data_IF_154635950150
#
_entry.id   IF_154635950150
#
_cell.length_a   1.000
_cell.length_b   1.000
_cell.length_c   1.000
_cell.angle_alpha   90.00
_cell.angle_beta   90.00
_cell.angle_gamma   90.00
#
_symmetry.space_group_name_H-M   'P 1'
#
loop_
_entity.id
_entity.type
_entity.pdbx_description
1 polymer ?
#
# COMPACT_ATOMS: atom_id res chain seq x y z
N UNK A 1 52.39 -15.27 -19.54
CA UNK A 1 52.08 -15.53 -20.77
C UNK A 1 50.14 -15.27 -20.99
N UNK A 2 50.21 -14.15 -22.20
CA UNK A 2 49.97 -15.14 -23.26
C UNK A 2 48.93 -16.34 -23.02
N UNK A 3 48.10 -15.78 -24.90
CA UNK A 3 47.44 -14.86 -25.39
C UNK A 3 46.35 -15.28 -25.89
N UNK A 4 45.22 -14.84 -26.39
CA UNK A 4 44.33 -14.26 -27.06
C UNK A 4 43.18 -15.21 -27.84
N UNK A 5 42.36 -15.24 -28.42
CA UNK A 5 41.27 -14.60 -29.32
C UNK A 5 40.02 -14.90 -28.11
N UNK A 6 38.87 -14.01 -28.19
CA UNK A 6 38.42 -12.92 -28.94
C UNK A 6 37.58 -12.88 -30.15
N UNK A 7 36.21 -12.13 -30.03
CA UNK A 7 35.68 -12.04 -31.63
C UNK A 7 34.08 -11.45 -30.76
N UNK A 8 34.18 -10.38 -31.36
CA UNK A 8 33.51 -9.27 -31.22
C UNK A 8 32.38 -8.32 -32.50
N UNK A 9 31.27 -8.28 -31.97
CA UNK A 9 30.18 -7.07 -32.39
C UNK A 9 29.79 -5.97 -31.70
N UNK A 10 29.88 -4.91 -32.55
CA UNK A 10 29.42 -3.92 -31.45
C UNK A 10 29.04 -2.31 -32.42
N UNK A 11 28.27 -1.79 -32.14
CA UNK A 11 28.00 -0.44 -32.68
C UNK A 11 26.64 0.18 -32.44
N UNK A 12 26.87 0.83 -31.23
CA UNK A 12 26.03 2.66 -31.94
C UNK A 12 25.00 3.09 -32.26
N UNK A 13 24.11 4.07 -31.87
CA UNK A 13 23.02 4.65 -32.46
C UNK A 13 23.61 6.05 -31.83
N UNK A 14 23.50 7.21 -32.61
CA UNK A 14 23.74 8.87 -32.43
C UNK A 14 23.14 9.63 -32.91
N UNK A 15 22.98 10.78 -32.14
CA UNK A 15 21.37 11.41 -32.52
C UNK A 15 22.14 13.06 -33.54
N UNK A 16 21.40 12.56 -34.94
CA UNK A 16 20.42 14.44 -35.13
C UNK A 16 19.89 13.86 -36.33
N UNK A 17 18.26 15.31 -36.34
CA UNK A 17 18.16 16.14 -37.17
C UNK A 17 17.77 15.98 -38.79
N UNK A 18 16.73 16.02 -39.35
CA UNK A 18 16.50 16.17 -40.86
C UNK A 18 14.77 16.62 -40.88
N UNK A 19 14.08 17.61 -41.75
CA UNK A 19 12.76 17.91 -42.05
C UNK A 19 12.81 16.90 -43.38
N UNK A 20 11.66 16.87 -43.93
CA UNK A 20 10.62 17.28 -44.80
C UNK A 20 9.52 16.59 -45.37
N UNK A 21 8.09 17.30 -44.89
CA UNK A 21 7.01 17.50 -46.05
C UNK A 21 6.15 15.99 -46.59
N UNK A 22 5.28 15.88 -46.10
CA UNK A 22 4.24 15.49 -47.02
C UNK A 22 4.49 14.62 -48.47
N UNK A 23 3.50 13.56 -48.23
CA UNK A 23 2.13 13.72 -49.27
C UNK A 23 1.08 12.47 -48.65
N UNK A 24 -0.36 12.22 -48.58
CA UNK A 24 -1.55 11.17 -48.82
C UNK A 24 -1.61 11.16 -49.91
N UNK A 25 -2.75 9.87 -50.23
CA UNK A 25 -3.01 9.44 -51.19
C UNK A 25 -4.06 8.45 -50.77
N UNK A 26 -4.76 8.01 -51.37
CA UNK A 26 -6.17 7.09 -51.17
C UNK A 26 -6.59 5.92 -51.81
N UNK A 27 -7.02 5.27 -51.99
CA UNK A 27 -8.05 4.21 -53.23
C UNK A 27 -8.59 3.22 -52.13
N UNK A 28 -9.41 2.61 -52.34
CA UNK A 28 -10.53 1.49 -52.42
C UNK A 28 -10.83 1.99 -53.81
N UNK A 29 -11.43 1.02 -54.95
CA UNK A 29 -12.63 0.26 -54.74
C UNK A 29 -13.41 -0.81 -55.02
N UNK A 30 -14.87 -0.98 -55.00
CA UNK A 30 -15.70 -1.84 -55.68
C UNK A 30 -16.14 -2.78 -55.36
N UNK A 31 -18.00 -2.85 -55.39
CA UNK A 31 -18.63 -4.33 -54.92
C UNK A 31 -19.23 -4.53 -56.10
N UNK A 32 -19.80 -6.25 -55.74
CA UNK A 32 -20.83 -6.64 -56.47
C UNK A 32 -21.19 -8.21 -56.39
N UNK A 33 -22.41 -8.97 -55.38
CA UNK A 33 -23.89 -8.70 -56.03
C UNK A 33 -23.79 -9.87 -56.58
N UNK A 34 -24.74 -10.69 -56.10
CA UNK A 34 -25.84 -12.54 -57.29
C UNK A 34 -27.34 -12.23 -56.43
N UNK A 35 -27.95 -13.16 -56.85
CA UNK A 35 -29.12 -13.45 -56.61
C UNK A 35 -29.37 -14.37 -57.88
N UNK A 36 -30.52 -15.30 -57.25
CA UNK A 36 -32.01 -15.58 -56.12
C UNK A 36 -31.68 -16.48 -55.80
N UNK A 37 -33.04 -17.70 -55.29
CA UNK A 37 -34.73 -17.27 -55.80
C UNK A 37 -35.79 -18.17 -55.06
N UNK A 38 -36.73 -17.70 -54.38
CA UNK A 38 -38.15 -18.12 -54.54
C UNK A 38 -38.48 -19.50 -54.82
N UNK A 39 -39.38 -20.16 -53.75
CA UNK A 39 -40.88 -20.74 -54.32
C UNK A 39 -41.85 -20.75 -52.98
N UNK A 40 -42.68 -21.17 -53.04
CA UNK A 40 -44.05 -20.78 -51.82
C UNK A 40 -44.94 -21.39 -51.71
N UNK A 41 -45.81 -21.65 -50.55
CA UNK A 41 -47.29 -21.63 -50.15
C UNK A 41 -47.28 -21.60 -48.68
N UNK A 42 -48.00 -20.73 -48.56
CA UNK A 42 -49.53 -21.00 -47.81
C UNK A 42 -49.71 -22.12 -46.60
N UNK A 43 -50.93 -21.82 -45.79
CA UNK A 43 -51.41 -20.60 -45.51
C UNK A 43 -51.22 -19.57 -43.81
N UNK A 44 -52.12 -18.78 -43.48
CA UNK A 44 -53.41 -18.18 -43.24
C UNK A 44 -53.28 -16.63 -43.01
N UNK A 45 -54.50 -16.29 -42.47
CA UNK A 45 -54.91 -14.99 -42.28
C UNK A 45 -55.27 -14.77 -40.86
N UNK A 46 -54.62 -13.68 -40.08
CA UNK A 46 -55.15 -13.21 -38.64
C UNK A 46 -54.53 -11.79 -38.34
N UNK A 47 -54.92 -11.08 -37.97
CA UNK A 47 -54.94 -9.56 -37.54
C UNK A 47 -53.80 -8.78 -38.41
N UNK A 48 -54.39 -7.33 -38.37
CA UNK A 48 -53.09 -6.24 -38.92
C UNK A 48 -52.25 -5.68 -38.50
N UNK A 49 -51.77 -5.00 -38.04
CA UNK A 49 -50.73 -4.14 -38.26
C UNK A 49 -51.15 -2.90 -36.79
N UNK A 50 -50.84 -3.13 -36.22
CA UNK A 50 -50.37 -2.24 -34.89
C UNK A 50 -49.04 -1.83 -35.12
N UNK A 51 -48.08 -0.57 -34.90
CA UNK A 51 -46.59 -0.65 -35.49
C UNK A 51 -45.79 -0.75 -34.25
N UNK A 52 -44.53 -1.53 -34.48
CA UNK A 52 -43.52 -1.81 -33.78
C UNK A 52 -42.94 -0.97 -33.13
N UNK A 53 -43.00 -0.01 -31.49
CA UNK A 53 -42.44 0.48 -31.03
C UNK A 53 -42.16 -0.48 -30.03
N UNK A 54 -41.34 -2.02 -29.85
CA UNK A 54 -40.60 -2.19 -28.65
C UNK A 54 -39.73 -1.65 -27.93
N UNK A 55 -39.94 -1.10 -26.78
CA UNK A 55 -39.08 -0.45 -25.46
C UNK A 55 -37.83 -1.24 -25.26
N UNK A 56 -36.87 -0.63 -25.65
CA UNK A 56 -35.65 -1.66 -25.39
C UNK A 56 -35.83 -2.33 -23.94
N UNK A 57 -36.36 -3.80 -23.58
CA UNK A 57 -36.21 -4.18 -22.49
C UNK A 57 -35.16 -3.81 -21.85
N UNK A 58 -35.30 -2.96 -20.76
CA UNK A 58 -34.30 -2.67 -19.54
C UNK A 58 -33.77 -3.80 -19.31
N UNK A 59 -32.35 -4.53 -19.84
CA UNK A 59 -31.22 -4.98 -19.48
C UNK A 59 -30.76 -3.97 -18.01
N UNK A 60 -32.12 -4.76 -17.21
CA UNK A 60 -30.91 -4.11 -15.94
C UNK A 60 -29.49 -4.49 -15.63
N UNK A 61 -28.95 -3.24 -15.77
CA UNK A 61 -27.07 -3.77 -15.42
C UNK A 61 -26.69 -4.76 -14.43
N UNK A 62 -27.10 -6.02 -14.50
CA UNK A 62 -26.72 -6.86 -13.42
C UNK A 62 -25.33 -6.41 -11.70
N UNK A 63 -26.29 -6.06 -11.17
CA UNK A 63 -24.98 -5.26 -10.24
C UNK A 63 -23.70 -5.39 -10.23
N UNK A 64 -23.00 -4.90 -10.58
CA UNK A 64 -21.32 -5.51 -10.35
C UNK A 64 -20.80 -6.07 -9.51
N UNK A 65 -21.33 -7.30 -9.15
CA UNK A 65 -21.41 -7.77 -7.77
C UNK A 65 -20.12 -7.53 -7.08
N UNK A 66 -20.40 -6.86 -5.86
CA UNK A 66 -19.55 -5.83 -5.50
C UNK A 66 -18.68 -6.21 -4.75
N UNK A 67 -17.21 -6.17 -5.18
CA UNK A 67 -16.28 -7.01 -5.57
C UNK A 67 -15.85 -6.16 -4.16
N UNK A 68 -16.11 -7.62 -3.31
CA UNK A 68 -15.71 -7.47 -1.71
C UNK A 68 -13.98 -6.64 -1.82
N UNK A 69 -13.90 -5.31 -1.05
CA UNK A 69 -13.07 -4.49 -1.07
C UNK A 69 -12.24 -5.08 -0.05
N UNK A 70 -11.42 -5.53 0.04
CA UNK A 70 -10.19 -6.06 1.35
C UNK A 70 -8.88 -4.93 1.80
N UNK A 71 -8.78 -4.64 2.72
CA UNK A 71 -7.58 -4.09 3.14
C UNK A 71 -6.69 -4.82 4.26
N UNK A 72 -5.31 -5.25 3.78
CA UNK A 72 -4.42 -6.09 4.39
C UNK A 72 -3.40 -5.29 4.95
N UNK A 73 -2.60 -5.64 5.93
CA UNK A 73 -1.12 -4.93 6.09
C UNK A 73 -0.03 -6.32 6.00
N UNK A 74 1.14 -6.24 5.34
CA UNK A 74 2.27 -6.36 4.92
C UNK A 74 2.81 -6.33 6.49
N UNK A 75 3.54 -7.89 7.26
CA UNK A 75 4.18 -8.20 8.12
C UNK A 75 4.95 -8.95 7.81
N UNK A 76 6.23 -8.63 8.73
CA UNK A 76 7.52 -9.07 8.65
C UNK A 76 7.52 -10.03 9.44
N UNK A 77 7.75 -11.59 8.80
CA UNK A 77 8.20 -12.28 9.79
C UNK A 77 9.27 -12.79 10.06
N UNK A 78 10.52 -12.45 9.24
CA UNK A 78 11.47 -12.47 9.26
C UNK A 78 12.34 -11.39 10.68
N UNK A 79 11.44 -10.88 11.12
CA UNK A 79 11.96 -9.67 12.83
C UNK A 79 10.84 -10.82 13.95
N UNK A 80 9.93 -11.55 13.91
CA UNK A 80 9.28 -12.31 14.69
C UNK A 80 9.49 -13.49 15.16
N UNK A 81 11.09 -13.76 15.00
CA UNK A 81 11.77 -15.15 15.90
C UNK A 81 11.27 -15.49 17.29
N UNK A 82 10.90 -15.06 18.15
CA UNK A 82 10.19 -14.96 19.61
C UNK A 82 9.23 -14.74 20.11
N UNK A 83 8.55 -13.98 18.46
CA UNK A 83 6.76 -14.01 19.31
C UNK A 83 5.99 -15.37 19.42
N UNK A 84 5.26 -14.92 20.69
CA UNK A 84 4.45 -16.07 20.98
C UNK A 84 2.80 -16.29 20.70
N UNK A 85 1.83 -17.04 20.56
CA UNK A 85 0.42 -16.55 19.98
C UNK A 85 -0.39 -15.65 20.72
N UNK A 86 0.20 -15.02 22.08
CA UNK A 86 -0.30 -14.04 22.51
C UNK A 86 -0.08 -12.34 21.94
N UNK A 87 1.11 -12.43 21.34
CA UNK A 87 1.56 -11.54 20.04
C UNK A 87 0.83 -11.09 19.30
N UNK A 88 0.62 -12.49 18.23
CA UNK A 88 0.13 -12.56 16.95
C UNK A 88 -1.46 -12.23 17.44
N UNK A 89 -2.01 -12.73 18.59
CA UNK A 89 -3.31 -12.38 19.17
C UNK A 89 -4.05 -10.22 19.32
N UNK A 90 -2.94 -10.20 19.94
CA UNK A 90 -2.80 -8.71 20.08
C UNK A 90 -2.71 -7.96 18.47
N UNK A 91 -1.86 -8.35 17.91
CA UNK A 91 -1.69 -7.79 16.21
C UNK A 91 -2.84 -7.95 15.62
N UNK A 92 -3.25 -8.59 15.87
CA UNK A 92 -4.23 -9.33 14.82
C UNK A 92 -5.68 -8.57 15.56
N UNK A 93 -6.28 -8.82 16.90
CA UNK A 93 -7.10 -7.79 17.15
C UNK A 93 -7.17 -6.16 16.98
N UNK A 94 -5.47 -5.76 17.26
CA UNK A 94 -5.55 -4.44 16.82
C UNK A 94 -5.67 -3.95 15.48
N UNK A 95 -5.34 -5.24 15.00
CA UNK A 95 -5.88 -4.90 12.93
C UNK A 95 -7.22 -4.94 12.44
N UNK A 96 -8.18 -5.90 13.38
CA UNK A 96 -9.52 -6.05 12.97
C UNK A 96 -10.13 -4.69 13.22
N UNK A 97 -9.46 -4.14 14.64
CA UNK A 97 -10.38 -2.57 15.00
C UNK A 97 -10.67 -1.35 14.17
N UNK A 98 -9.63 -1.55 13.42
CA UNK A 98 -9.17 -0.72 12.41
C UNK A 98 -9.97 -1.09 11.31
N UNK A 99 -10.63 -2.53 11.01
CA UNK A 99 -11.34 -2.46 9.66
C UNK A 99 -10.27 -3.62 8.62
N UNK A 100 -9.03 -3.92 9.16
CA UNK A 100 -7.97 -4.69 8.19
C UNK A 100 -8.51 -6.25 8.29
N UNK A 101 -8.32 -7.04 7.12
CA UNK A 101 -8.74 -8.09 7.04
C UNK A 101 -7.69 -8.93 7.25
N UNK A 102 -6.90 -9.08 7.05
CA UNK A 102 -5.34 -9.56 7.12
C UNK A 102 -4.14 -9.33 7.22
N UNK A 103 -2.90 -10.35 7.24
CA UNK A 103 -1.74 -9.58 7.04
C UNK A 103 -1.39 -10.76 6.40
N UNK A 104 -0.03 -10.05 5.24
CA UNK A 104 0.36 -10.90 3.99
C UNK A 104 2.03 -11.39 4.92
N UNK A 105 1.56 -12.53 5.41
CA UNK A 105 2.79 -13.07 6.10
C UNK A 105 4.37 -12.96 5.45
N UNK A 106 5.24 -11.94 5.38
CA UNK A 106 6.00 -12.00 4.42
C UNK A 106 7.44 -12.59 5.44
N UNK A 107 7.70 -13.96 4.49
CA UNK A 107 8.71 -14.82 4.68
C UNK A 107 10.31 -15.31 4.37
N UNK A 108 11.12 -15.24 4.91
CA UNK A 108 12.11 -16.21 4.13
C UNK A 108 12.40 -17.79 4.45
N UNK A 109 12.86 -18.37 3.29
CA UNK A 109 13.43 -19.63 3.31
C UNK A 109 14.78 -20.04 4.11
N UNK A 110 15.25 -19.18 4.54
CA UNK A 110 16.89 -18.84 5.34
C UNK A 110 16.61 -19.10 6.51
N UNK A 111 15.08 -18.48 7.29
CA UNK A 111 14.72 -18.54 8.89
C UNK A 111 14.08 -19.55 9.21
N UNK A 112 14.74 -20.63 9.57
CA UNK A 112 14.42 -21.99 10.51
C UNK A 112 13.20 -21.84 11.35
N UNK A 113 12.87 -20.54 11.89
CA UNK A 113 11.44 -20.29 12.29
C UNK A 113 10.13 -20.14 11.60
N UNK A 114 10.48 -19.83 10.26
CA UNK A 114 9.30 -19.72 9.84
C UNK A 114 8.29 -20.49 9.45
N UNK A 115 8.33 -21.66 9.87
CA UNK A 115 7.20 -22.75 9.94
C UNK A 115 6.37 -22.53 11.14
N UNK A 116 7.38 -22.61 12.22
CA UNK A 116 6.71 -21.90 13.54
C UNK A 116 5.78 -20.62 13.23
N UNK A 117 6.49 -19.81 13.06
CA UNK A 117 5.72 -18.10 13.37
C UNK A 117 4.67 -18.40 11.84
N UNK A 118 4.77 -18.72 10.94
CA UNK A 118 3.43 -19.47 10.66
C UNK A 118 2.32 -19.42 10.98
N UNK A 119 2.83 -21.23 11.43
CA UNK A 119 1.51 -21.75 12.40
C UNK A 119 1.36 -20.98 13.58
N UNK A 120 1.85 -20.51 14.18
CA UNK A 120 1.34 -19.55 15.48
C UNK A 120 0.58 -18.41 14.73
N UNK A 121 0.92 -18.04 13.74
CA UNK A 121 -0.48 -16.70 12.56
C UNK A 121 -1.56 -17.69 12.59
N UNK A 122 -1.39 -18.73 12.16
CA UNK A 122 -2.82 -19.35 11.18
C UNK A 122 -3.59 -19.79 12.50
N UNK A 123 -3.08 -20.40 13.94
CA UNK A 123 -3.76 -20.41 14.91
C UNK A 123 -3.83 -19.23 15.38
N UNK A 124 -3.53 -17.95 15.54
CA UNK A 124 -3.89 -16.76 16.49
C UNK A 124 -5.38 -16.39 15.38
N UNK A 125 -5.34 -16.26 13.90
CA UNK A 125 -6.00 -16.16 12.99
C UNK A 125 -7.67 -16.54 13.21
N UNK A 126 -7.39 -18.23 13.65
CA UNK A 126 -8.58 -18.74 13.46
C UNK A 126 -8.88 -18.62 14.89
N UNK A 127 -8.32 -18.17 15.96
CA UNK A 127 -8.93 -17.75 17.27
C UNK A 127 -9.32 -16.82 17.43
N UNK A 128 -8.90 -15.66 16.57
CA UNK A 128 -9.36 -14.29 16.65
C UNK A 128 -10.53 -13.83 15.45
N UNK A 129 -10.82 -15.17 14.66
CA UNK A 129 -11.92 -14.97 13.48
C UNK A 129 -11.06 -13.64 12.38
N UNK A 130 -9.78 -13.59 12.25
CA UNK A 130 -8.72 -13.22 11.22
C UNK A 130 -8.14 -13.57 10.21
N UNK A 131 -7.77 -12.99 9.40
CA UNK A 131 -7.26 -13.96 8.16
C UNK A 131 -5.54 -13.91 7.91
N UNK A 132 -5.06 -14.19 7.26
CA UNK A 132 -3.65 -14.50 7.27
C UNK A 132 -3.33 -15.27 5.69
N UNK A 133 -2.38 -14.54 4.96
CA UNK A 133 -1.94 -15.38 3.52
C UNK A 133 -0.26 -15.09 3.31
N UNK A 134 0.39 -15.91 3.18
CA UNK A 134 1.70 -16.06 2.58
C UNK A 134 2.15 -14.90 1.68
N UNK A 135 3.50 -14.15 2.23
CA UNK A 135 3.91 -13.29 1.38
C UNK A 135 5.34 -14.16 1.29
N UNK A 136 5.76 -14.72 0.13
CA UNK A 136 6.69 -15.51 -0.41
C UNK A 136 7.92 -14.44 -0.22
N UNK A 137 9.00 -14.11 0.12
CA UNK A 137 9.96 -12.95 0.27
C UNK A 137 11.11 -13.77 -0.62
N UNK A 138 11.42 -13.40 -1.92
CA UNK A 138 12.14 -13.69 -3.59
C UNK A 138 13.61 -13.16 -3.11
N UNK A 139 13.82 -12.26 -2.47
CA UNK A 139 15.15 -12.03 -1.83
C UNK A 139 15.84 -13.63 -1.28
N UNK A 140 15.02 -14.72 -0.89
CA UNK A 140 15.52 -15.75 -0.12
C UNK A 140 14.47 -16.99 -0.88
N UNK A 141 13.60 -16.80 -1.87
CA UNK A 141 12.75 -17.77 -2.74
C UNK A 141 13.26 -17.52 -3.37
N UNK A 142 13.18 -18.78 -5.00
CA UNK A 142 14.10 -19.10 -6.08
C UNK A 142 12.53 -19.77 -7.08
N UNK A 143 12.81 -20.08 -7.62
CA UNK A 143 11.83 -21.17 -8.99
C UNK A 143 12.35 -22.66 -8.55
N UNK A 144 13.45 -22.55 -8.16
CA UNK A 144 13.66 -23.90 -7.00
C UNK A 144 13.14 -24.17 -6.28
N UNK A 145 12.33 -23.46 -5.50
CA UNK A 145 11.63 -23.70 -4.26
C UNK A 145 10.01 -23.97 -4.57
N UNK A 146 10.21 -24.44 -6.07
CA UNK A 146 8.27 -24.69 -6.15
C UNK A 146 7.64 -25.32 -5.23
N UNK A 147 8.65 -26.82 -4.96
CA UNK A 147 8.15 -27.74 -4.54
C UNK A 147 7.71 -27.01 -3.08
N UNK A 148 8.79 -26.53 -2.06
CA UNK A 148 8.34 -26.35 -0.87
C UNK A 148 7.39 -25.37 -0.82
N UNK A 149 7.08 -24.51 -1.72
CA UNK A 149 6.40 -23.30 -2.25
C UNK A 149 4.56 -24.38 -2.30
N UNK A 150 4.72 -25.11 -3.16
CA UNK A 150 3.68 -25.97 -3.04
C UNK A 150 3.33 -27.11 -1.69
N UNK A 151 4.25 -27.20 -0.52
CA UNK A 151 3.81 -27.88 0.16
C UNK A 151 3.11 -26.74 1.28
N UNK A 152 3.87 -25.60 1.49
CA UNK A 152 3.29 -24.70 2.01
C UNK A 152 1.44 -24.61 1.77
N UNK A 153 1.44 -23.99 0.62
CA UNK A 153 0.22 -23.66 -0.21
C UNK A 153 -0.68 -25.21 0.36
N UNK A 154 -0.42 -26.23 0.16
CA UNK A 154 -0.92 -27.55 0.38
C UNK A 154 -1.48 -27.44 2.23
N UNK A 155 -0.70 -27.12 2.81
CA UNK A 155 -1.26 -27.12 4.27
C UNK A 155 -2.42 -26.40 4.63
N UNK A 156 -1.80 -24.45 3.54
CA UNK A 156 -2.63 -23.56 4.65
C UNK A 156 -3.70 -23.42 3.15
N UNK A 157 -3.83 -23.52 2.06
CA UNK A 157 -4.29 -22.92 1.22
C UNK A 157 -6.40 -22.88 1.39
N UNK A 158 -6.74 -24.11 1.82
CA UNK A 158 -7.81 -24.39 2.49
C UNK A 158 -7.94 -24.44 4.04
N UNK A 159 -6.93 -23.77 4.81
CA UNK A 159 -6.82 -23.54 6.28
C UNK A 159 -8.25 -22.18 6.79
N UNK A 160 -8.93 -22.21 7.86
CA UNK A 160 -10.09 -21.39 7.91
C UNK A 160 -9.40 -19.68 7.87
N UNK A 161 -8.29 -19.79 8.53
CA UNK A 161 -7.75 -18.23 8.41
C UNK A 161 -6.43 -17.94 7.45
N UNK A 162 -6.82 -19.00 6.53
CA UNK A 162 -6.41 -18.48 5.24
C UNK A 162 -6.86 -17.70 4.38
N UNK A 163 -6.93 -16.60 4.03
CA UNK A 163 -7.37 -15.27 3.20
C UNK A 163 -7.94 -15.88 1.87
N UNK A 164 -9.30 -15.62 1.47
CA UNK A 164 -10.05 -16.18 0.11
C UNK A 164 -10.57 -14.83 -0.67
N UNK A 165 -10.43 -15.03 -1.73
CA UNK A 165 -10.82 -13.81 -2.64
C UNK A 165 -10.92 -14.73 -3.70
N UNK A 166 -12.01 -14.64 -4.54
CA UNK A 166 -13.20 -15.07 -5.77
C UNK A 166 -13.15 -16.31 -5.89
N UNK A 167 -13.16 -17.23 -4.60
CA UNK A 167 -13.06 -18.49 -4.17
C UNK A 167 -11.66 -19.07 -4.25
N UNK A 168 -10.85 -18.59 -3.58
CA UNK A 168 -9.60 -19.27 -3.99
C UNK A 168 -8.01 -18.46 -2.95
N UNK A 169 -7.20 -18.87 -2.49
CA UNK A 169 -6.80 -18.87 -1.35
C UNK A 169 -5.33 -17.77 -1.90
N UNK A 170 -5.17 -16.61 -1.66
CA UNK A 170 -4.61 -15.74 -1.48
C UNK A 170 -2.84 -15.78 -1.35
N UNK A 171 -2.20 -15.72 -2.15
CA UNK A 171 -0.53 -15.92 -2.08
C UNK A 171 0.27 -14.93 -2.59
N UNK A 172 0.98 -13.55 -2.08
CA UNK A 172 1.62 -12.89 -2.36
C UNK A 172 3.29 -13.31 -2.43
N UNK A 173 4.17 -12.35 -2.34
CA UNK A 173 5.49 -12.28 -2.72
C UNK A 173 6.29 -10.29 -2.34
N UNK A 174 7.30 -10.64 -1.99
CA UNK A 174 7.65 -9.72 -1.68
C UNK A 174 9.35 -9.86 -2.89
N UNK A 175 9.15 -9.05 -4.22
CA UNK A 175 9.87 -8.86 -5.57
C UNK A 175 9.51 -10.24 -6.20
N UNK A 176 9.78 -11.19 -6.96
CA UNK A 176 9.52 -12.63 -7.27
C UNK A 176 8.75 -12.49 -8.74
N UNK A 177 8.97 -11.25 -9.65
CA UNK A 177 9.01 -11.36 -10.97
C UNK A 177 8.83 -12.31 -12.03
N UNK A 178 9.74 -13.28 -12.10
CA UNK A 178 10.02 -14.29 -12.60
C UNK A 178 9.82 -15.60 -12.14
N UNK A 179 8.86 -15.56 -10.77
CA UNK A 179 8.36 -17.11 -10.49
C UNK A 179 7.05 -17.27 -11.38
N UNK A 180 6.89 -18.90 -11.86
CA UNK A 180 5.60 -19.41 -12.37
C UNK A 180 5.04 -20.27 -11.06
N UNK A 181 3.56 -19.45 -11.08
CA UNK A 181 2.60 -20.21 -10.39
C UNK A 181 2.06 -21.44 -11.13
N UNK A 182 1.89 -21.28 -11.91
CA UNK A 182 1.55 -23.02 -13.12
C UNK A 182 1.66 -24.21 -11.90
N UNK A 183 3.10 -24.43 -11.90
CA UNK A 183 3.24 -25.58 -11.06
C UNK A 183 2.64 -26.16 -9.71
N UNK A 184 2.71 -24.84 -9.17
CA UNK A 184 2.19 -24.42 -7.49
C UNK A 184 0.38 -24.38 -7.35
N UNK A 185 0.29 -24.02 -8.40
CA UNK A 185 -1.82 -24.20 -8.54
C UNK A 185 -1.79 -25.50 -9.36
N UNK A 186 -0.95 -26.32 -9.78
CA UNK A 186 -1.51 -27.61 -10.35
C UNK A 186 -0.66 -28.44 -9.48
N UNK A 187 -0.23 -28.40 -8.11
CA UNK A 187 0.32 -28.83 -7.04
C UNK A 187 -0.63 -29.11 -5.87
N UNK A 188 -1.47 -27.98 -5.85
CA UNK A 188 -2.53 -27.58 -4.50
C UNK A 188 -3.53 -28.06 -5.10
N UNK A 189 -4.50 -28.65 -4.03
CA UNK A 189 -6.08 -29.19 -4.18
C UNK A 189 -6.91 -27.88 -4.39
N UNK A 190 -6.47 -26.69 -3.59
CA UNK A 190 -7.59 -25.98 -3.31
C UNK A 190 -6.95 -24.72 -4.18
N UNK A 191 -7.91 -23.83 -4.95
CA UNK A 191 -7.49 -22.85 -6.43
C UNK A 191 -6.52 -22.13 -5.30
N UNK A 192 -5.69 -21.30 -6.28
CA UNK A 192 -4.92 -19.96 -5.16
C UNK A 192 -5.50 -18.95 -6.20
N UNK A 193 -5.04 -17.79 -5.85
CA UNK A 193 -5.58 -16.32 -6.53
C UNK A 193 -3.61 -15.93 -5.63
N UNK A 194 -2.90 -15.90 -6.98
CA UNK A 194 -1.21 -15.39 -7.36
C UNK A 194 -1.24 -13.90 -7.18
N UNK A 195 -0.74 -13.03 -6.56
CA UNK A 195 -0.48 -11.32 -6.27
C UNK A 195 0.94 -11.29 -6.03
N UNK A 196 1.63 -11.85 -7.27
CA UNK A 196 2.75 -11.58 -6.43
C UNK A 196 3.09 -9.39 -6.44
N UNK A 197 4.35 -9.81 -6.05
CA UNK A 197 5.18 -8.20 -5.83
C UNK A 197 5.55 -8.04 -7.22
N UNK A 198 5.29 -7.44 -8.29
CA UNK A 198 5.95 -6.69 -9.66
C UNK A 198 6.75 -5.60 -9.41
N UNK A 199 7.61 -5.67 -9.63
CA UNK A 199 8.89 -3.93 -9.85
C UNK A 199 8.17 -3.41 -10.73
N UNK A 200 8.01 -4.05 -12.05
CA UNK A 200 7.75 -3.01 -13.36
C UNK A 200 6.27 -3.49 -13.65
N UNK A 201 5.65 -2.42 -13.80
CA UNK A 201 4.33 -2.96 -14.40
C UNK A 201 4.05 -4.07 -15.59
N UNK A 202 4.94 -3.21 -16.74
CA UNK A 202 5.28 -3.86 -17.85
C UNK A 202 5.07 -5.47 -17.50
N UNK A 203 5.74 -6.01 -16.54
CA UNK A 203 5.61 -7.27 -16.18
C UNK A 203 4.13 -8.33 -16.18
N UNK A 204 3.14 -7.85 -16.31
CA UNK A 204 1.91 -8.10 -15.67
C UNK A 204 1.42 -8.47 -17.39
N UNK A 205 2.33 -8.07 -17.92
CA UNK A 205 2.01 -8.54 -19.65
C UNK A 205 2.70 -9.87 -19.79
N UNK A 206 3.17 -10.63 -19.06
CA UNK A 206 4.24 -11.93 -19.36
C UNK A 206 2.91 -12.74 -18.33
N UNK A 207 2.40 -12.32 -17.30
CA UNK A 207 1.88 -12.25 -16.21
C UNK A 207 0.92 -14.10 -16.35
N UNK A 208 0.13 -13.82 -18.13
CA UNK A 208 -0.73 -15.19 -18.29
C UNK A 208 0.82 -16.18 -18.42
N UNK A 209 1.79 -16.50 -18.86
CA UNK A 209 2.67 -17.59 -19.09
C UNK A 209 2.84 -17.66 -17.38
N UNK A 210 2.83 -16.81 -16.41
CA UNK A 210 3.03 -17.29 -15.31
C UNK A 210 2.41 -17.70 -14.68
N UNK A 211 1.03 -17.78 -15.03
CA UNK A 211 -0.45 -18.01 -14.29
C UNK A 211 -0.56 -17.26 -12.85
N UNK A 212 0.18 -16.32 -13.19
CA UNK A 212 -0.27 -14.85 -12.07
C UNK A 212 -1.98 -14.17 -12.32
N UNK A 213 -2.54 -13.91 -11.10
CA UNK A 213 -4.44 -13.80 -11.00
C UNK A 213 -4.50 -11.86 -11.16
N UNK A 214 -3.16 -11.75 -10.73
CA UNK A 214 -3.32 -9.88 -10.33
C UNK A 214 -1.64 -9.73 -10.41
N UNK A 215 -1.48 -8.45 -9.68
CA UNK A 215 -0.37 -8.11 -9.00
C UNK A 215 -0.73 -6.93 -7.85
N UNK A 216 0.55 -6.83 -6.84
CA UNK A 216 1.06 -6.10 -5.74
C UNK A 216 1.89 -5.47 -6.46
N UNK A 217 1.86 -3.75 -5.96
CA UNK A 217 3.06 -3.00 -6.45
C UNK A 217 3.53 -2.34 -4.84
N UNK A 218 5.02 -2.70 -4.82
CA UNK A 218 5.69 -2.04 -3.94
C UNK A 218 5.99 -0.01 -3.32
N UNK A 219 5.20 0.53 -4.69
CA UNK A 219 5.26 2.02 -4.99
C UNK A 219 4.40 2.63 -3.66
N UNK A 220 4.31 2.48 -2.47
CA UNK A 220 3.33 2.92 -1.56
C UNK A 220 4.02 4.45 -1.41
N UNK A 221 5.14 5.13 -1.99
CA UNK A 221 6.03 6.35 -1.61
C UNK A 221 6.60 7.17 -3.26
N UNK A 222 6.65 8.18 -3.00
CA UNK A 222 6.90 8.83 -4.19
C UNK A 222 8.52 8.46 -4.52
N UNK A 223 7.96 8.29 -6.25
CA UNK A 223 9.30 7.52 -7.01
C UNK A 223 9.02 7.68 -8.77
N UNK A 224 9.70 7.51 -9.18
CA UNK A 224 10.06 7.46 -10.75
C UNK A 224 10.69 6.04 -10.96
N UNK A 225 10.10 4.86 -10.53
CA UNK A 225 10.28 3.49 -10.72
C UNK A 225 11.42 2.89 -9.96
N UNK A 226 12.64 3.70 -9.82
CA UNK A 226 13.93 3.16 -9.54
C UNK A 226 13.83 3.06 -7.59
N UNK A 227 13.22 2.47 -6.94
CA UNK A 227 12.66 2.59 -5.51
C UNK A 227 13.83 4.32 -5.03
N UNK A 228 13.68 5.36 -6.20
CA UNK A 228 14.40 6.36 -5.90
C UNK A 228 13.96 7.47 -5.03
N UNK A 229 15.05 8.32 -4.21
CA UNK A 229 13.97 9.29 -3.37
C UNK A 229 14.05 10.31 -4.68
N UNK A 230 12.70 10.84 -4.75
CA UNK A 230 12.57 11.95 -5.05
C UNK A 230 11.44 12.90 -4.51
N UNK A 231 11.68 14.63 -5.27
CA UNK A 231 10.75 15.37 -4.45
C UNK A 231 9.04 14.38 -4.43
N UNK A 232 8.33 14.81 -3.78
CA UNK A 232 6.50 14.29 -3.63
C UNK A 232 6.42 16.26 -4.10
N UNK A 233 4.82 15.46 -4.04
CA UNK A 233 3.79 14.63 -3.63
C UNK A 233 3.77 13.28 -4.14
N UNK A 234 3.63 12.51 -3.45
CA UNK A 234 3.23 10.60 -4.29
C UNK A 234 1.90 11.11 -5.31
N UNK A 235 1.92 10.25 -6.28
CA UNK A 235 1.09 10.23 -7.36
C UNK A 235 0.68 9.20 -7.94
N UNK A 236 -0.96 9.03 -8.79
CA UNK A 236 -1.36 7.68 -9.24
C UNK A 236 -0.40 7.15 -10.38
N UNK A 237 0.27 7.85 -10.76
CA UNK A 237 1.25 7.16 -11.78
C UNK A 237 1.37 6.02 -12.42
N UNK A 238 1.47 5.03 -11.32
CA UNK A 238 2.56 4.02 -11.15
C UNK A 238 1.04 3.20 -10.96
N UNK A 239 0.44 3.45 -10.42
CA UNK A 239 -1.43 2.55 -10.03
C UNK A 239 -2.05 2.57 -11.22
N UNK A 240 -2.25 3.61 -12.20
CA UNK A 240 -2.71 3.77 -13.58
C UNK A 240 -1.49 2.89 -14.29
N UNK A 241 -0.46 2.80 -14.29
CA UNK A 241 0.33 1.69 -15.36
C UNK A 241 0.08 0.40 -14.83
N UNK A 242 -0.40 0.18 -13.40
CA UNK A 242 -0.42 -1.29 -12.99
C UNK A 242 -1.94 -1.85 -13.53
N UNK A 243 -3.12 -0.89 -13.51
CA UNK A 243 -4.42 -1.08 -13.67
C UNK A 243 -4.25 -1.43 -15.11
N UNK A 244 -3.58 -0.29 -16.02
CA UNK A 244 -3.72 -0.49 -17.35
C UNK A 244 -3.00 -2.13 -18.18
N UNK A 245 -1.46 -2.37 -17.25
CA UNK A 245 -1.09 -3.66 -17.56
C UNK A 245 -1.28 -4.63 -17.21
N UNK A 246 -2.31 -4.88 -15.89
CA UNK A 246 -3.51 -5.91 -15.47
C UNK A 246 -4.37 -6.49 -16.41
N UNK A 247 -4.81 -5.21 -17.38
CA UNK A 247 -6.05 -5.38 -18.15
C UNK A 247 -7.20 -6.15 -17.71
N UNK A 248 -7.41 -5.99 -16.55
CA UNK A 248 -8.79 -6.33 -16.07
C UNK A 248 -8.51 -7.34 -14.50
N UNK A 249 -7.30 -7.40 -14.42
CA UNK A 249 -6.74 -8.63 -13.25
C UNK A 249 -6.28 -7.59 -12.00
N UNK A 250 -6.31 -8.60 -10.80
CA UNK A 250 -6.71 -8.01 -9.79
C UNK A 250 -5.29 -6.76 -9.51
N UNK A 251 -5.81 -5.77 -9.00
CA UNK A 251 -4.87 -4.86 -8.63
C UNK A 251 -4.72 -5.07 -7.57
N UNK A 252 -3.92 -5.30 -6.59
CA UNK A 252 -3.76 -4.80 -5.02
C UNK A 252 -2.29 -3.61 -4.49
N UNK A 253 -3.38 -2.37 -4.02
CA UNK A 253 -2.38 -1.27 -4.13
C UNK A 253 -1.99 -0.96 -2.87
N UNK A 254 -0.58 -0.38 -3.07
CA UNK A 254 -0.23 -0.17 -1.93
C UNK A 254 -0.47 1.22 -0.74
N UNK A 255 -0.35 1.19 0.53
CA UNK A 255 -0.65 2.49 1.12
C UNK A 255 0.51 2.52 2.39
N UNK A 256 0.91 3.45 2.74
CA UNK A 256 2.29 3.31 3.56
C UNK A 256 2.24 4.46 3.93
N UNK A 257 2.62 5.26 5.36
CA UNK A 257 2.25 6.63 6.00
C UNK A 257 3.92 7.68 6.17
N UNK A 258 5.05 6.09 6.35
CA UNK A 258 6.02 7.26 6.26
C UNK A 258 7.43 6.27 5.45
N UNK A 259 8.62 6.79 5.57
CA UNK A 259 9.48 5.99 5.28
C UNK A 259 11.32 6.23 5.91
N UNK A 260 11.62 5.83 6.57
CA UNK A 260 12.84 6.17 6.85
C UNK A 260 13.71 5.12 7.62
N UNK A 261 14.85 4.83 7.23
CA UNK A 261 16.21 4.01 7.31
C UNK A 261 17.70 4.18 7.62
N UNK A 262 18.39 3.23 8.63
CA UNK A 262 19.43 3.87 8.79
C UNK A 262 20.66 2.97 9.32
N UNK A 263 20.21 2.10 8.74
CA UNK A 263 21.63 0.84 8.19
C UNK A 263 22.49 1.17 7.90
N UNK A 264 23.96 0.71 7.86
CA UNK A 264 24.79 1.15 7.06
C UNK A 264 24.54 0.64 4.80
N UNK A 265 24.23 -0.26 5.48
CA UNK A 265 23.45 -1.48 4.12
C UNK A 265 22.40 -0.15 3.13
N UNK A 266 21.76 0.86 4.44
CA UNK A 266 20.65 0.76 3.33
C UNK A 266 20.02 2.48 4.22
N UNK A 267 20.05 3.60 3.91
CA UNK A 267 20.99 5.22 4.75
C UNK A 267 19.99 5.61 3.97
N UNK A 268 18.10 6.53 3.94
CA UNK A 268 17.63 7.25 3.66
C UNK A 268 16.32 7.30 3.97
N UNK A 269 15.70 8.77 3.91
CA UNK A 269 14.32 9.22 4.07
C UNK A 269 13.03 9.66 2.51
N UNK A 270 12.14 9.11 2.24
CA UNK A 270 10.91 9.33 1.42
C UNK A 270 10.45 10.55 1.71
N UNK A 271 10.22 11.22 0.60
CA UNK A 271 9.28 12.56 1.13
C UNK A 271 8.16 12.54 1.27
N UNK A 272 7.49 11.95 2.67
CA UNK A 272 6.21 11.43 3.20
C UNK A 272 5.48 12.11 4.06
N UNK A 273 5.58 13.46 4.14
CA UNK A 273 5.22 14.67 4.91
C UNK A 273 3.68 15.20 4.89
N UNK A 274 2.93 14.33 3.50
CA UNK A 274 1.62 14.53 3.58
C UNK A 274 1.21 12.82 3.49
N UNK A 275 2.07 11.75 2.67
CA UNK A 275 1.40 10.89 2.62
C UNK A 275 0.11 10.20 3.35
N UNK A 276 0.16 10.18 4.92
CA UNK A 276 -0.84 9.51 5.65
C UNK A 276 -2.28 9.54 5.11
N UNK A 277 -1.98 11.16 4.80
CA UNK A 277 -4.17 11.68 4.17
C UNK A 277 -3.93 11.06 2.94
N UNK A 278 -2.85 11.77 2.22
CA UNK A 278 -3.33 11.50 0.31
C UNK A 278 -3.09 10.18 -0.05
N UNK A 279 -2.31 9.48 0.62
CA UNK A 279 -2.21 7.98 -0.23
C UNK A 279 -4.37 7.53 0.00
N UNK A 280 -4.50 7.88 1.03
CA UNK A 280 -5.51 7.13 1.04
C UNK A 280 -7.19 7.85 0.40
N UNK A 281 -6.67 9.06 0.20
CA UNK A 281 -7.43 9.99 -0.65
C UNK A 281 -7.52 9.30 -1.86
N UNK A 282 -5.87 9.41 -2.68
CA UNK A 282 -6.15 8.51 -3.73
C UNK A 282 -6.78 7.23 -4.05
N UNK A 283 -6.52 6.34 -2.97
CA UNK A 283 -6.89 5.20 -2.75
C UNK A 283 -8.95 5.07 -2.80
N UNK A 284 -9.00 6.25 -2.57
CA UNK A 284 -10.68 6.55 -2.36
C UNK A 284 -11.23 6.88 -3.97
N UNK A 285 -10.34 8.03 -4.06
CA UNK A 285 -10.12 8.04 -5.85
C UNK A 285 -10.68 6.60 -6.90
N UNK A 286 -9.57 5.99 -6.97
CA UNK A 286 -8.62 4.86 -7.34
C UNK A 286 -9.66 4.17 -7.70
N UNK A 287 -10.76 3.57 -6.19
CA UNK A 287 -11.12 2.33 -5.74
C UNK A 287 -9.90 1.16 -6.35
N UNK A 288 -9.17 0.76 -5.84
CA UNK A 288 -8.00 -0.69 -6.87
C UNK A 288 -9.04 -1.99 -5.70
N UNK A 289 -9.12 -3.23 -6.76
CA UNK A 289 -9.51 -4.47 -6.69
C UNK A 289 -9.22 -4.59 -4.81
N UNK A 290 -7.98 -3.93 -4.36
CA UNK A 290 -7.67 -4.71 -3.22
C UNK A 290 -6.30 -3.79 -2.17
N UNK A 291 -6.35 -3.06 -1.29
CA UNK A 291 -5.36 -2.43 -0.61
C UNK A 291 -4.51 -3.46 0.49
N UNK A 292 -3.10 -2.87 -0.19
CA UNK A 292 -2.04 -3.77 1.43
C UNK A 292 -1.55 -2.84 1.90
N UNK A 293 -1.23 -2.43 3.74
CA UNK A 293 -0.86 -1.40 3.77
C UNK A 293 1.03 -1.98 4.28
N UNK A 294 1.55 -1.11 4.12
CA UNK A 294 2.93 -1.27 4.28
C UNK A 294 3.34 -0.25 5.20
N UNK A 295 3.59 -0.67 6.56
CA UNK A 295 3.50 -1.86 6.84
C UNK A 295 2.96 -2.43 8.06
N UNK A 296 2.60 -3.53 8.53
CA UNK A 296 2.15 -4.01 10.18
C UNK A 296 3.26 -2.74 11.08
N UNK A 297 4.69 -4.03 10.73
CA UNK A 297 5.61 -4.17 11.75
C UNK A 297 7.14 -3.89 11.03
N UNK A 298 7.38 -3.12 10.51
CA UNK A 298 8.55 -2.97 9.74
C UNK A 298 8.90 -1.71 10.49
N UNK A 299 10.47 -2.07 11.77
CA UNK A 299 11.07 -1.30 12.36
C UNK A 299 12.10 -0.70 11.30
N UNK A 300 12.77 -1.41 10.94
CA UNK A 300 14.01 -1.05 10.33
C UNK A 300 13.43 0.30 8.72
N UNK A 301 12.80 0.15 8.68
CA UNK A 301 11.95 1.52 7.34
C UNK A 301 11.44 1.88 7.79
N UNK A 302 11.20 2.50 9.32
CA UNK A 302 9.86 3.33 9.39
C UNK A 302 8.73 3.39 9.03
N UNK A 303 8.19 2.58 8.60
CA UNK A 303 7.09 2.59 7.94
C UNK A 303 5.94 1.72 8.44
N UNK A 304 5.92 0.87 9.31
CA UNK A 304 4.94 0.27 10.74
C UNK A 304 3.82 0.86 11.13
N UNK A 305 2.84 0.46 11.19
CA UNK A 305 1.51 0.73 11.60
C UNK A 305 0.67 -0.23 13.33
N UNK A 306 1.48 -0.73 13.44
CA UNK A 306 1.29 -1.81 14.48
C UNK A 306 2.27 -1.06 15.77
N UNK A 307 1.76 -1.51 17.11
CA UNK A 307 2.47 -1.65 18.21
C UNK A 307 3.80 -1.40 18.19
N UNK A 308 5.28 -0.87 18.64
CA UNK A 308 6.60 -1.87 18.59
C UNK A 308 6.46 -2.74 19.69
N UNK A 309 6.80 -3.98 19.30
CA UNK A 309 6.75 -5.11 20.19
C UNK A 309 7.73 -5.42 20.81
N UNK A 310 7.66 -5.70 22.19
CA UNK A 310 9.22 -6.52 22.90
C UNK A 310 9.52 -7.33 22.65
N UNK A 311 8.87 -8.27 21.85
CA UNK A 311 9.00 -9.63 21.29
C UNK A 311 9.69 -9.67 19.90
N UNK A 312 10.14 -8.99 19.25
CA UNK A 312 10.97 -9.04 18.11
C UNK A 312 12.32 -9.38 18.19
N UNK A 313 12.53 -9.18 17.31
CA UNK A 313 14.66 -9.61 17.14
C UNK A 313 14.61 -8.41 16.07
N UNK A 314 15.72 -7.50 17.06
CA UNK A 314 16.14 -6.35 16.96
C UNK A 314 17.17 -6.81 15.67
N UNK A 315 17.00 -5.85 14.89
CA UNK A 315 18.35 -6.10 13.80
C UNK A 315 19.42 -4.62 13.77
N UNK A 316 18.91 -3.61 15.23
CA UNK A 316 20.01 -2.22 15.11
C UNK A 316 18.38 -1.55 14.90
N UNK A 317 17.42 -1.50 14.58
CA UNK A 317 16.64 -0.43 14.31
C UNK A 317 15.82 0.06 15.37
N UNK A 318 16.64 -0.73 16.70
CA UNK A 318 15.88 0.08 17.85
C UNK A 318 16.31 1.14 18.52
N UNK A 319 17.62 1.52 17.44
CA UNK A 319 18.36 2.94 17.48
C UNK A 319 17.40 4.05 16.86
N UNK A 320 16.45 3.93 16.47
CA UNK A 320 15.65 4.99 15.70
C UNK A 320 13.85 4.55 15.58
N UNK A 321 13.65 3.32 15.69
CA UNK A 321 12.33 3.10 16.01
C UNK A 321 11.32 3.03 17.96
N UNK A 322 12.27 2.48 18.95
CA UNK A 322 12.26 2.36 20.42
C UNK A 322 12.20 3.23 20.84
N UNK A 323 10.52 3.34 20.97
CA UNK A 323 10.07 4.96 21.76
C UNK A 323 9.20 5.93 20.57
N UNK A 324 9.85 5.36 19.30
CA UNK A 324 8.49 6.17 18.27
C UNK A 324 6.88 5.19 18.28
N UNK A 325 6.09 5.25 18.81
CA UNK A 325 4.69 4.94 18.48
C UNK A 325 4.02 5.49 17.05
N UNK A 326 3.86 4.28 16.34
CA UNK A 326 3.18 5.52 15.16
C UNK A 326 1.52 4.46 14.82
N UNK A 327 0.83 3.98 16.31
CA UNK A 327 -0.53 3.55 16.41
C UNK A 327 -1.43 4.39 16.35
N UNK A 328 -0.98 5.99 16.45
CA UNK A 328 -2.05 6.88 16.07
C UNK A 328 -2.81 6.88 14.68
N UNK A 329 -1.42 6.35 13.70
CA UNK A 329 -1.81 6.36 12.45
C UNK A 329 -3.12 5.45 11.66
N UNK A 330 -3.28 4.80 13.15
CA UNK A 330 -4.60 3.26 12.79
C UNK A 330 -5.86 4.09 13.18
N UNK A 331 -5.40 5.56 13.94
CA UNK A 331 -7.22 5.95 14.14
C UNK A 331 -7.70 6.85 12.88
N UNK A 332 -5.97 7.50 12.45
CA UNK A 332 -6.50 8.30 11.26
C UNK A 332 -6.86 7.18 9.97
N UNK A 333 -6.39 6.03 9.89
CA UNK A 333 -6.37 5.38 8.67
C UNK A 333 -7.94 4.61 8.78
N UNK A 334 -8.37 4.52 10.15
CA UNK A 334 -10.27 3.61 10.25
C UNK A 334 -11.15 4.81 9.42
N UNK A 335 -11.32 5.66 9.53
CA UNK A 335 -12.39 6.37 8.49
C UNK A 335 -12.24 6.29 6.85
N UNK A 336 -10.81 6.38 6.64
CA UNK A 336 -10.82 5.45 5.07
C UNK A 336 -10.95 4.05 4.40
N UNK A 337 -10.43 3.47 5.48
CA UNK A 337 -10.89 2.17 5.48
C UNK A 337 -11.94 2.05 5.55
N UNK A 338 -12.92 2.24 6.28
CA UNK A 338 -14.47 2.60 6.10
C UNK A 338 -15.25 2.82 5.22
N UNK A 339 -14.81 4.23 4.25
CA UNK A 339 -15.14 4.81 3.49
C UNK A 339 -15.11 3.76 2.16
N UNK A 340 -13.45 3.34 1.88
CA UNK A 340 -12.96 1.80 1.30
C UNK A 340 -13.75 1.04 0.25
N UNK A 341 -13.97 0.57 1.83
CA UNK A 341 -14.93 -0.54 2.06
C UNK A 341 -15.92 -0.81 1.69
N UNK A 342 -16.86 0.33 1.89
CA UNK A 342 -18.04 0.48 1.57
C UNK A 342 -18.53 0.95 -0.10
N UNK A 343 -17.23 1.53 -0.61
CA UNK A 343 -16.81 2.37 -2.12
C UNK A 343 -17.22 3.28 -1.73
N UNK A 344 -17.16 4.14 -0.86
CA UNK A 344 -17.26 5.82 -0.92
C UNK A 344 -16.08 6.34 -0.83
N UNK A 345 -16.23 7.89 -2.25
CA UNK A 345 -14.71 8.20 -2.41
C UNK A 345 -14.38 9.10 -1.21
N UNK A 346 -14.61 10.09 -0.15
CA UNK A 346 -14.77 10.56 0.80
C UNK A 346 -14.75 9.36 2.50
N UNK A 347 -13.51 9.82 3.19
CA UNK A 347 -13.43 9.40 4.73
C UNK A 347 -14.76 9.30 5.61
N UNK A 348 -15.13 8.37 5.75
CA UNK A 348 -16.75 8.32 6.64
C UNK A 348 -15.64 8.87 8.39
N UNK A 349 -16.01 9.64 9.09
CA UNK A 349 -16.03 10.22 10.32
C UNK A 349 -17.06 10.16 11.37
N UNK A 350 -17.25 9.65 12.19
CA UNK A 350 -17.95 9.63 13.24
C UNK A 350 -18.03 9.98 14.50
N UNK A 351 -16.63 11.12 14.85
CA UNK A 351 -16.12 11.45 16.21
C UNK A 351 -14.91 12.48 15.61
N UNK A 352 -15.08 13.60 16.35
CA UNK A 352 -14.04 14.55 16.43
C UNK A 352 -12.73 14.49 16.73
N UNK A 353 -11.56 13.91 16.03
CA UNK A 353 -10.23 13.44 16.56
C UNK A 353 -9.03 14.15 16.10
N UNK A 354 -8.04 14.21 16.47
CA UNK A 354 -6.62 14.54 15.83
C UNK A 354 -5.02 13.70 16.48
N UNK A 355 -4.64 13.30 15.29
CA UNK A 355 -3.61 12.85 14.51
C UNK A 355 -2.75 13.76 14.67
N UNK A 356 -1.03 13.31 14.95
CA UNK A 356 0.10 14.34 14.81
C UNK A 356 1.20 13.24 14.52
N UNK A 357 2.02 14.14 13.82
CA UNK A 357 3.42 13.45 13.60
C UNK A 357 4.46 14.50 13.61
N UNK A 358 5.93 14.31 13.91
CA UNK A 358 7.08 15.35 13.96
C UNK A 358 8.21 14.48 14.03
N UNK A 359 9.33 14.81 13.57
CA UNK A 359 10.73 14.10 13.70
C UNK A 359 11.21 14.36 15.19
N UNK A 360 11.96 13.74 15.74
CA UNK A 360 12.20 14.00 16.96
C UNK A 360 13.27 15.18 17.14
N UNK A 361 13.89 15.40 16.12
CA UNK A 361 14.92 16.53 15.75
C UNK A 361 14.77 17.37 14.58
N UNK A 362 14.80 18.87 14.70
CA UNK A 362 15.17 19.49 13.16
C UNK A 362 16.00 18.73 12.08
N UNK A 363 16.05 18.81 11.35
CA UNK A 363 16.94 17.79 10.20
C UNK A 363 18.35 18.37 10.20
N UNK A 364 18.63 19.68 10.63
CA UNK A 364 19.78 20.54 10.71
C UNK A 364 20.79 20.15 11.84
N UNK A 365 20.08 19.41 13.25
CA UNK A 365 20.96 18.92 14.14
C UNK A 365 21.87 18.14 14.08
N UNK A 366 23.41 18.43 14.79
CA UNK A 366 24.21 17.15 14.39
C UNK A 366 24.34 16.26 15.38
N UNK A 367 24.15 15.00 14.68
CA UNK A 367 24.23 13.57 15.36
C UNK A 367 25.62 13.50 16.07
N UNK A 368 26.72 14.28 16.50
CA UNK A 368 28.40 14.14 16.24
C UNK A 368 28.75 12.71 16.67
N UNK A 369 28.04 11.68 17.26
CA UNK A 369 27.89 10.44 18.17
C UNK A 369 27.74 9.19 17.16
N UNK A 370 27.25 9.54 16.13
CA UNK A 370 26.86 8.69 15.15
C UNK A 370 27.88 8.01 13.99
N UNK A 371 28.32 6.82 14.20
CA UNK A 371 29.23 6.54 13.14
C UNK A 371 28.98 6.54 12.08
N UNK A 372 27.28 6.53 11.08
CA UNK A 372 26.85 6.53 10.23
C UNK A 372 26.40 8.27 9.53
N UNK A 373 27.04 8.51 8.05
CA UNK A 373 26.18 9.82 7.97
C UNK A 373 25.21 10.09 7.45
N UNK A 374 24.64 11.42 7.97
CA UNK A 374 22.99 11.76 7.73
C UNK A 374 22.71 10.78 6.44
N UNK A 375 21.30 10.09 6.73
CA UNK A 375 20.60 10.12 5.65
C UNK A 375 20.39 10.69 4.27
N UNK A 376 20.36 9.72 3.29
CA UNK A 376 20.39 10.24 1.62
C UNK A 376 18.42 11.45 1.52
N UNK A 377 18.21 12.04 1.04
CA UNK A 377 17.11 12.93 1.19
C UNK A 377 16.56 13.60 1.91
N UNK A 378 17.20 13.36 3.34
CA UNK A 378 16.69 14.88 3.94
C UNK A 378 16.97 16.47 3.85
N UNK A 379 17.57 16.75 2.88
CA UNK A 379 17.96 17.85 2.55
C UNK A 379 15.72 18.38 1.84
N UNK A 380 15.55 17.47 0.80
CA UNK A 380 14.27 17.66 0.70
C UNK A 380 13.09 17.65 1.83
N UNK A 381 13.08 17.47 3.18
CA UNK A 381 12.10 17.81 3.84
C UNK A 381 11.85 18.71 4.81
N UNK A 382 10.61 18.99 5.43
CA UNK A 382 10.52 20.28 5.94
C UNK A 382 10.83 20.03 7.50
N UNK A 383 11.74 21.08 8.17
CA UNK A 383 11.33 21.24 9.94
C UNK A 383 9.62 21.80 10.25
N UNK A 384 8.72 20.62 10.04
CA UNK A 384 7.37 20.53 10.61
C UNK A 384 6.88 19.95 11.46
N UNK A 385 5.79 20.32 12.14
CA UNK A 385 4.85 19.13 12.76
C UNK A 385 3.79 19.34 11.84
N UNK A 386 3.23 17.69 12.32
CA UNK A 386 1.74 17.73 11.08
C UNK A 386 1.02 17.15 11.74
N UNK A 387 -0.35 17.94 11.34
CA UNK A 387 -1.66 17.53 12.32
C UNK A 387 -2.37 16.96 11.30
N UNK A 388 -3.26 15.79 10.83
CA UNK A 388 -4.49 15.29 10.54
C UNK A 388 -5.32 15.54 11.42
N UNK A 389 -6.51 16.48 11.40
CA UNK A 389 -7.73 17.09 12.22
C UNK A 389 -8.83 16.11 11.20
N UNK A 390 -9.75 15.01 12.30
CA UNK A 390 -10.77 14.45 11.60
C UNK A 390 -12.04 15.02 12.41
N UNK A 391 -12.54 16.33 11.73
CA UNK A 391 -13.83 16.87 12.39
C UNK A 391 -15.01 16.47 11.53
N UNK A 392 -16.08 16.29 12.21
CA UNK A 392 -17.86 16.20 11.90
C UNK A 392 -18.37 17.71 11.78
N UNK A 393 -17.92 18.59 12.17
CA UNK A 393 -18.08 19.94 12.20
C UNK A 393 -16.88 20.65 11.64
N UNK A 394 -17.19 21.80 11.21
CA UNK A 394 -15.84 22.96 11.10
C UNK A 394 -15.29 23.38 13.00
N UNK A 395 -14.09 23.47 13.04
CA UNK A 395 -13.62 24.39 13.79
C UNK A 395 -12.26 25.03 14.11
N UNK A 396 -11.49 25.54 14.81
CA UNK A 396 -10.30 26.37 14.80
C UNK A 396 -9.36 25.08 15.82
N UNK A 397 -8.07 24.73 14.78
CA UNK A 397 -6.96 24.06 15.26
C UNK A 397 -6.06 25.24 16.14
N UNK A 398 -5.46 24.92 17.05
CA UNK A 398 -4.69 25.96 17.36
C UNK A 398 -3.29 25.05 18.12
N UNK A 399 -2.18 24.94 17.60
CA UNK A 399 -0.87 24.19 17.71
C UNK A 399 -0.10 25.34 18.39
N UNK A 400 0.78 25.06 19.26
CA UNK A 400 2.36 25.77 19.77
C UNK A 400 3.44 24.71 19.28
N UNK A 401 4.29 24.76 18.85
CA UNK A 401 5.43 24.21 18.74
C UNK A 401 6.71 24.42 19.54
N UNK A 402 6.70 24.19 20.56
CA UNK A 402 8.01 24.02 21.79
C UNK A 402 8.25 25.48 21.93
N UNK A 403 8.89 26.58 21.63
CA UNK A 403 8.81 28.04 21.93
C UNK A 403 8.28 29.11 20.91
N UNK A 404 7.93 28.21 19.94
CA UNK A 404 7.31 28.99 18.54
C UNK A 404 6.03 29.95 19.46
N UNK A 405 5.54 30.92 18.62
CA UNK A 405 4.23 31.52 18.99
C UNK A 405 3.06 30.54 18.61
N UNK A 406 2.08 30.98 19.55
CA UNK A 406 1.15 29.62 18.84
C UNK A 406 0.09 29.95 17.18
N UNK A 407 0.26 29.21 16.73
CA UNK A 407 -0.57 29.43 14.92
C UNK A 407 -2.34 28.22 14.92
N UNK A 408 -2.98 29.42 15.00
CA UNK A 408 -4.21 28.98 14.87
C UNK A 408 -4.95 29.17 13.22
N UNK A 409 -5.43 27.92 13.05
CA UNK A 409 -5.93 27.50 11.53
C UNK A 409 -7.56 27.50 11.63
N UNK A 410 -8.48 27.72 10.96
CA UNK A 410 -9.80 27.20 10.36
C UNK A 410 -9.30 26.33 9.40
N UNK A 411 -10.24 25.43 10.26
CA UNK A 411 -10.55 23.83 9.34
C UNK A 411 -12.25 23.15 8.87
N UNK A 412 -12.58 22.82 7.66
CA UNK A 412 -13.72 22.39 7.81
C UNK A 412 -13.87 20.77 8.51
N UNK A 413 -15.28 20.66 8.47
CA UNK A 413 -15.69 19.17 8.63
C UNK A 413 -14.59 18.15 7.35
N UNK A 414 -14.19 17.20 7.69
CA UNK A 414 -13.57 16.19 6.93
C UNK A 414 -12.36 15.83 7.40
N UNK A 415 -11.22 15.37 6.79
CA UNK A 415 -9.75 15.03 7.39
C UNK A 415 -9.21 16.13 6.70
N UNK A 416 -8.08 16.82 7.44
CA UNK A 416 -7.11 17.96 6.90
C UNK A 416 -6.15 18.14 7.68
N UNK A 417 -5.12 17.39 6.93
CA UNK A 417 -3.47 17.91 7.27
C UNK A 417 -2.86 19.04 7.12
N UNK A 418 -2.75 19.77 8.54
CA UNK A 418 -1.90 21.08 8.48
C UNK A 418 -0.63 20.90 8.94
N UNK A 419 0.07 21.68 8.35
CA UNK A 419 1.60 21.95 8.98
C UNK A 419 1.71 22.98 9.49
N UNK A 420 2.99 22.85 10.00
CA UNK A 420 3.24 24.20 10.98
C UNK A 420 4.68 24.16 11.81
N UNK A 421 5.60 24.99 11.24
CA UNK A 421 7.01 25.04 11.56
C UNK A 421 7.65 24.59 12.82
N UNK A 422 8.60 24.01 13.19
CA UNK A 422 8.55 22.68 14.44
C UNK A 422 9.45 24.06 15.06
N UNK A 423 9.64 23.95 16.30
CA UNK A 423 10.25 24.24 17.45
C UNK A 423 10.41 23.36 18.69
N UNK A 424 11.83 23.33 19.34
CA UNK A 424 12.58 22.78 20.49
C UNK A 424 11.63 22.74 21.36
N UNK A 425 11.07 21.44 22.09
CA UNK A 425 10.38 21.45 23.33
C UNK A 425 9.25 20.99 22.93
N UNK A 426 8.52 20.91 24.24
CA UNK A 426 7.21 20.28 24.06
C UNK A 426 6.07 20.88 23.33
N UNK A 427 5.37 20.06 22.15
CA UNK A 427 4.43 20.18 21.19
C UNK A 427 3.06 20.67 21.92
N UNK A 428 2.43 21.16 21.71
CA UNK A 428 0.75 21.61 22.28
C UNK A 428 -0.05 21.33 21.17
N UNK A 429 -1.53 20.91 21.17
CA UNK A 429 -2.62 20.79 20.94
C UNK A 429 -3.63 21.27 20.96
N UNK A 430 -4.78 21.83 20.77
CA UNK A 430 -6.06 22.41 20.95
C UNK A 430 -7.43 22.22 19.58
N UNK A 431 -8.22 21.83 19.87
CA UNK A 431 -9.06 22.39 18.92
C UNK A 431 -10.14 23.00 19.71
N UNK A 432 -10.85 23.84 19.13
CA UNK A 432 -12.02 24.89 19.24
C UNK A 432 -13.18 25.21 18.85
N UNK A 433 -14.46 24.98 19.30
CA UNK A 433 -15.68 25.27 18.21
C UNK A 433 -17.03 25.79 18.87
N UNK A 434 -16.71 27.13 18.66
CA UNK A 434 -17.65 28.31 19.39
C UNK A 434 -16.86 29.24 20.22
N UNK A 435 -15.71 28.95 20.19
CA UNK A 435 -14.95 29.32 21.44
C UNK A 435 -14.44 28.51 22.85
N UNK A 436 -15.56 27.41 22.25
CA UNK A 436 -14.92 26.20 23.98
C UNK A 436 -14.11 25.16 23.08
N UNK A 437 -12.95 24.51 23.66
CA UNK A 437 -12.47 23.84 23.44
C UNK A 437 -13.36 22.57 23.67
N UNK A 438 -12.59 21.58 22.74
CA UNK A 438 -13.11 20.00 22.49
C UNK A 438 -12.42 19.32 22.74
N UNK A 439 -11.33 19.72 22.45
CA UNK A 439 -10.05 18.61 23.23
C UNK A 439 -8.71 19.25 23.11
N UNK A 440 -7.92 18.88 23.79
CA UNK A 440 -6.51 19.55 23.99
C UNK A 440 -5.68 18.57 24.52
N UNK A 441 -4.27 18.60 24.39
CA UNK A 441 -3.11 17.62 24.86
C UNK A 441 -1.93 17.90 24.27
N UNK A 442 -0.90 17.23 25.03
CA UNK A 442 0.56 17.67 24.86
C UNK A 442 1.14 16.34 23.96
N UNK A 443 2.21 16.94 23.08
CA UNK A 443 3.12 15.58 22.45
C UNK A 443 3.57 14.87 23.42
N UNK A 444 3.60 13.39 23.58
CA UNK A 444 4.75 12.62 24.04
C UNK A 444 5.94 12.74 24.20
N UNK A 445 6.48 13.68 23.00
CA UNK A 445 7.86 13.38 23.11
C UNK A 445 8.37 15.17 22.77
N UNK A 446 9.20 15.50 23.48
CA UNK A 446 9.72 16.58 23.08
C UNK A 446 10.87 16.60 22.16
N UNK A 447 10.54 17.37 21.03
CA UNK A 447 11.63 17.73 19.99
C UNK A 447 12.75 18.42 20.63
N UNK A 448 13.84 18.00 20.03
CA UNK A 448 15.53 18.41 21.06
C UNK A 448 16.31 18.82 19.98
N UNK A 449 17.26 19.46 20.21
CA UNK A 449 18.22 20.38 19.14
C UNK A 449 19.87 19.52 19.40
N UNK A 450 19.61 18.39 19.69
CA UNK A 450 20.35 17.32 20.07
C UNK A 450 19.77 15.68 19.90
N UNK A 451 21.47 14.57 19.17
CA UNK A 451 20.66 13.38 19.23
C UNK A 451 22.23 12.67 19.29
N UNK A 452 22.05 11.53 19.47
CA UNK A 452 23.23 10.36 19.17
C UNK A 452 23.20 9.84 18.28
N UNK A 453 22.10 9.72 17.30
CA UNK A 453 21.98 8.88 16.09
C UNK A 453 21.10 10.11 15.41
N UNK A 454 21.37 9.63 14.24
CA UNK A 454 20.17 10.33 12.84
C UNK A 454 18.92 9.75 12.95
N UNK A 455 17.67 10.42 13.80
CA UNK A 455 16.60 9.95 13.48
C UNK A 455 15.47 10.52 12.78
N UNK A 456 15.26 9.93 11.84
CA UNK A 456 14.69 10.76 10.88
C UNK A 456 12.70 9.94 11.07
N UNK A 457 13.01 8.85 11.18
CA UNK A 457 11.51 8.34 11.87
C UNK A 457 10.46 9.64 12.89
N UNK A 458 9.09 9.31 12.57
CA UNK A 458 8.55 10.42 13.61
C UNK A 458 8.20 9.69 14.55
N UNK A 459 7.74 10.39 15.89
CA UNK A 459 6.89 10.40 16.40
C UNK A 459 5.34 10.49 16.27
N UNK A 460 4.53 9.76 16.35
CA UNK A 460 3.23 10.03 16.28
C UNK A 460 2.36 9.92 17.47
N UNK A 461 1.60 10.47 17.28
CA UNK A 461 0.25 10.56 18.28
C UNK A 461 -0.98 10.76 18.18
N UNK A 462 -2.19 10.55 19.01
CA UNK A 462 -3.23 11.72 19.04
C UNK A 462 -3.59 12.38 20.01
N UNK A 463 -4.58 13.37 20.47
CA UNK A 463 -5.67 14.04 21.36
C UNK A 463 -6.98 13.40 20.68
N UNK A 464 -7.73 12.82 21.74
CA UNK A 464 -8.88 12.42 22.39
C UNK A 464 -9.65 13.89 22.25
N UNK A 465 -10.58 13.55 22.34
CA UNK A 465 -11.97 14.21 22.91
C UNK A 465 -11.77 14.58 24.50
N UNK A 466 -11.75 15.59 25.11
CA UNK A 466 -12.09 15.99 26.57
C UNK A 466 -13.43 15.18 27.13
N UNK A 467 -13.36 14.28 28.41
CA UNK A 467 -14.58 13.58 28.91
C UNK A 467 -15.79 14.03 29.06
#
# INVERSE_FOLDING_TARGET
MRTVCAGSIYIRCDRKLGNYIVRASSSCPKRKKYFNMIWKALYVIAALLTKVWGLPSSTELDPRQQQSKYVFAHFMVGIVKPYQLSDWIADMTAAQAIGIDAFALNCASIDSYTPTQLALAYQAAKQVNFKVFISFGFAYWSNGDTEKITAYMREYAAHPAQMQYNGAAIVSTFVGDSFNWGPVKQGTSHPIWALPNLQDPAEATSGASRAIDGAFSWYAWPTDGGNSIIPGPMTTVWDERFVKALAGRTYMAPVSPWFATHFNSKNWVFICESLPTLRWEQMLQLQPNLIEIISWNDYGESHYIGPYSANHSDDGSSQWAAGMPHDAWRNLYKPYIKAYKSGAMAPIIEQDELVYWYRPTPKNVACTNDPLPQPNGVNMLHDSVFVATMLTKPATLTVTSGSNPPVSIEVPAGIVTSNISMGVGVQKFSVARGGQSIMSGQGGLEIKDNCRHWNYNVYTGSVVRNA
#
